data_IF_653667258931
#
_entry.id   IF_653667258931
#
_cell.length_a   1.000
_cell.length_b   1.000
_cell.length_c   1.000
_cell.angle_alpha   90.00
_cell.angle_beta   90.00
_cell.angle_gamma   90.00
#
_symmetry.space_group_name_H-M   'P 1'
#
loop_
_entity.id
_entity.type
_entity.pdbx_description
1 polymer ?
#
# COMPACT_ATOMS: atom_id res chain seq x y z
N UNK A 1 3.88 12.31 9.44
CA UNK A 1 2.84 11.88 10.44
C UNK A 1 1.61 11.97 9.75
N UNK A 2 0.98 13.33 10.09
CA UNK A 2 -0.86 13.41 9.91
C UNK A 2 -1.21 13.26 8.33
N UNK A 3 -0.54 12.98 7.38
CA UNK A 3 -0.81 12.34 6.28
C UNK A 3 -1.04 10.89 6.09
N UNK A 4 -0.43 10.03 6.85
CA UNK A 4 -0.14 8.58 7.15
C UNK A 4 -1.38 8.17 8.27
N UNK A 5 -1.72 9.05 8.86
CA UNK A 5 -2.68 8.46 9.99
C UNK A 5 -3.44 8.81 9.45
N UNK A 6 -3.94 9.88 8.65
CA UNK A 6 -5.25 9.83 7.36
C UNK A 6 -5.24 8.90 6.60
N UNK A 7 -4.46 8.28 5.96
CA UNK A 7 -4.42 7.32 4.80
C UNK A 7 -4.65 5.86 5.45
N UNK A 8 -4.11 5.74 7.12
CA UNK A 8 -4.78 4.30 7.26
C UNK A 8 -5.89 4.66 8.10
N UNK A 9 -6.34 5.67 8.63
CA UNK A 9 -7.72 5.56 8.85
C UNK A 9 -8.65 5.38 7.73
N UNK A 10 -8.47 5.57 6.61
CA UNK A 10 -8.99 5.79 4.74
C UNK A 10 -9.17 3.99 4.59
N UNK A 11 -7.67 3.85 4.90
CA UNK A 11 -7.78 2.44 4.40
C UNK A 11 -8.55 1.51 5.34
N UNK A 12 -8.47 1.50 7.15
CA UNK A 12 -9.32 1.10 7.51
C UNK A 12 -10.64 0.91 7.71
N UNK A 13 -11.55 2.23 7.51
CA UNK A 13 -12.43 2.25 6.90
C UNK A 13 -13.14 1.25 5.43
N UNK A 14 -12.54 1.44 4.26
CA UNK A 14 -12.42 0.90 3.35
C UNK A 14 -12.76 -1.04 3.56
N UNK A 15 -11.51 -1.04 4.56
CA UNK A 15 -11.63 -2.59 5.51
C UNK A 15 -12.53 -2.92 5.67
N UNK A 16 -12.96 -2.51 6.98
CA UNK A 16 -14.04 -2.56 7.68
C UNK A 16 -15.31 -2.93 6.70
N UNK A 17 -15.84 -1.77 5.69
CA UNK A 17 -16.73 -2.21 4.49
C UNK A 17 -16.63 -3.42 3.78
N UNK A 18 -15.87 -3.78 3.27
CA UNK A 18 -15.03 -4.81 2.67
C UNK A 18 -15.65 -5.88 3.57
N UNK A 19 -15.44 -6.14 4.65
CA UNK A 19 -15.40 -7.04 5.74
C UNK A 19 -16.54 -7.23 6.09
N UNK A 20 -17.88 -6.33 6.04
CA UNK A 20 -18.75 -6.16 6.30
C UNK A 20 -19.96 -6.85 5.26
N UNK A 21 -19.42 -6.04 4.00
CA UNK A 21 -20.07 -7.18 2.90
C UNK A 21 -19.53 -8.46 2.51
N UNK A 22 -18.59 -9.09 3.29
CA UNK A 22 -17.99 -10.64 3.22
C UNK A 22 -17.28 -10.64 1.89
N UNK A 23 -16.48 -9.68 0.96
CA UNK A 23 -16.06 -9.37 0.03
C UNK A 23 -14.39 -9.96 1.10
N UNK A 24 -14.08 -11.28 1.21
CA UNK A 24 -13.32 -11.70 2.33
C UNK A 24 -11.75 -11.46 1.25
N UNK A 25 -12.01 -12.48 0.13
CA UNK A 25 -11.54 -12.07 -1.37
C UNK A 25 -10.71 -10.98 -1.12
N UNK A 26 -11.57 -10.49 -1.67
CA UNK A 26 -11.16 -8.70 -1.89
C UNK A 26 -10.07 -8.09 -0.68
N UNK A 27 -10.21 -8.84 0.05
CA UNK A 27 -9.40 -7.82 1.69
C UNK A 27 -7.93 -8.86 1.25
N UNK A 28 -7.75 -9.58 0.76
CA UNK A 28 -6.60 -10.27 0.62
C UNK A 28 -5.94 -9.75 -0.74
N UNK A 29 -6.58 -9.59 -1.49
CA UNK A 29 -5.65 -9.42 -2.95
C UNK A 29 -5.44 -7.81 -3.27
N UNK A 30 -6.45 -6.95 -2.30
CA UNK A 30 -6.32 -5.20 -2.23
C UNK A 30 -4.95 -5.03 -0.92
N UNK A 31 -5.18 -5.94 -0.02
CA UNK A 31 -3.95 -5.58 0.85
C UNK A 31 -2.47 -6.07 0.58
N UNK A 32 -2.28 -7.38 -0.19
CA UNK A 32 -1.41 -7.54 -0.55
C UNK A 32 -0.84 -7.17 -2.10
N UNK A 33 -2.04 -6.79 -2.91
CA UNK A 33 -1.50 -6.14 -4.19
C UNK A 33 -1.03 -4.88 -3.81
N UNK A 34 -1.91 -4.12 -3.01
CA UNK A 34 -1.47 -2.80 -2.81
C UNK A 34 0.29 -2.94 -2.24
N UNK A 35 -0.08 -3.56 -1.26
CA UNK A 35 1.45 -3.96 -0.93
C UNK A 35 2.89 -3.55 -1.42
N UNK A 36 2.48 -4.89 -2.19
CA UNK A 36 3.52 -5.36 -3.53
C UNK A 36 3.71 -4.26 -4.59
N UNK A 37 2.75 -3.58 -4.96
CA UNK A 37 2.55 -2.62 -5.69
C UNK A 37 3.71 -1.00 -4.83
N UNK A 38 3.61 -0.76 -3.52
CA UNK A 38 4.31 0.53 -2.88
C UNK A 38 5.52 -0.28 -2.64
N UNK A 39 5.94 -1.63 -2.56
CA UNK A 39 7.68 -2.18 -2.30
C UNK A 39 7.61 -1.97 -4.23
N UNK A 40 7.38 -2.41 -4.59
CA UNK A 40 7.98 -1.88 -6.27
C UNK A 40 7.94 -0.62 -6.72
N UNK A 41 7.38 0.42 -6.16
CA UNK A 41 7.64 1.75 -6.30
C UNK A 41 8.59 2.24 -5.42
N UNK A 42 9.17 2.00 -4.58
CA UNK A 42 9.84 2.56 -3.52
C UNK A 42 11.14 2.26 -3.97
N UNK A 43 11.31 1.57 -5.10
CA UNK A 43 12.73 1.31 -6.39
C UNK A 43 13.41 0.20 -5.59
N UNK A 44 13.12 -0.65 -4.30
CA UNK A 44 13.70 -1.96 -3.97
C UNK A 44 13.81 -2.85 -5.03
N UNK A 45 13.15 -3.07 -6.06
CA UNK A 45 13.38 -3.96 -7.14
C UNK A 45 13.61 -3.87 -7.87
N UNK A 46 14.30 -2.31 -8.24
CA UNK A 46 15.38 -1.94 -9.56
C UNK A 46 16.55 -2.04 -9.15
N UNK A 47 16.71 -2.55 -10.73
CA UNK A 47 18.44 -2.86 -10.69
C UNK A 47 18.92 -1.24 -10.78
N UNK A 48 20.41 -1.36 -10.13
CA UNK A 48 21.23 -0.16 -10.28
C UNK A 48 21.16 0.47 -11.26
N UNK A 49 21.24 -0.16 -12.67
CA UNK A 49 21.38 1.20 -13.78
C UNK A 49 20.33 1.76 -14.16
N UNK A 50 19.13 1.29 -13.73
CA UNK A 50 17.34 1.55 -13.52
C UNK A 50 17.32 2.95 -12.16
N UNK A 51 18.46 2.48 -10.95
CA UNK A 51 18.18 3.57 -9.98
C UNK A 51 18.80 4.86 -10.45
N UNK A 52 20.15 4.82 -11.46
CA UNK A 52 20.63 5.76 -12.50
C UNK A 52 19.65 6.39 -13.05
N UNK A 53 18.97 5.28 -14.20
CA UNK A 53 18.10 6.14 -15.16
C UNK A 53 17.19 6.92 -14.33
N UNK A 54 16.01 6.41 -13.43
CA UNK A 54 15.50 7.25 -12.81
C UNK A 54 15.81 8.25 -12.04
N UNK A 55 17.31 8.57 -11.56
CA UNK A 55 17.72 9.79 -10.98
C UNK A 55 17.84 10.99 -11.78
N UNK A 56 17.80 11.04 -13.39
CA UNK A 56 17.73 11.86 -14.17
C UNK A 56 16.12 12.22 -14.58
N UNK A 57 15.16 11.40 -13.85
CA UNK A 57 14.26 11.62 -14.12
C UNK A 57 13.14 12.67 -12.94
N UNK A 58 13.20 13.79 -13.06
CA UNK A 58 12.22 14.11 -12.10
C UNK A 58 11.04 14.05 -11.88
N UNK A 59 10.43 12.86 -10.81
CA UNK A 59 9.40 12.69 -11.00
C UNK A 59 8.34 13.65 -10.17
N UNK A 60 7.10 14.26 -10.43
CA UNK A 60 6.14 15.37 -9.92
C UNK A 60 5.48 14.74 -8.43
N UNK A 61 5.58 13.22 -8.17
CA UNK A 61 4.90 12.56 -7.26
C UNK A 61 6.33 12.66 -6.02
N UNK A 62 6.02 12.84 -5.01
CA UNK A 62 6.34 13.03 -3.41
C UNK A 62 7.46 11.69 -3.19
N UNK A 63 8.50 11.79 -3.02
CA UNK A 63 9.43 10.80 -2.95
C UNK A 63 8.90 9.59 -1.76
N UNK A 64 8.23 9.99 -1.41
CA UNK A 64 7.52 8.90 0.27
C UNK A 64 6.02 8.82 -0.25
N UNK A 65 5.75 9.35 -1.42
CA UNK A 65 4.18 8.88 -1.91
C UNK A 65 4.22 7.10 -1.70
N UNK A 66 5.15 6.15 -2.10
CA UNK A 66 4.79 4.97 -2.00
C UNK A 66 5.19 4.76 -0.25
N UNK A 67 5.15 5.06 0.43
CA UNK A 67 4.68 4.74 2.11
C UNK A 67 3.60 5.07 2.17
N UNK A 68 3.17 5.75 1.64
CA UNK A 68 1.24 6.39 1.50
C UNK A 68 0.75 4.96 1.48
N UNK A 69 1.34 4.23 0.39
CA UNK A 69 0.60 3.11 -0.50
C UNK A 69 0.69 1.45 0.39
N UNK A 70 2.08 1.57 1.17
CA UNK A 70 2.06 0.84 2.15
C UNK A 70 1.53 1.43 3.13
N UNK A 71 1.11 1.96 4.05
CA UNK A 71 0.28 2.36 4.79
C UNK A 71 -0.75 1.77 4.65
N UNK A 72 -1.59 2.56 3.58
CA UNK A 72 -3.28 1.82 3.03
C UNK A 72 -3.33 0.70 3.25
N UNK A 73 -1.88 -0.40 2.87
CA UNK A 73 -2.27 -1.71 3.09
C UNK A 73 -2.27 -2.52 3.77
N UNK A 74 -1.75 -1.76 5.41
CA UNK A 74 -1.70 -2.53 6.31
C UNK A 74 -3.18 -2.82 7.00
N UNK A 75 -4.32 -2.04 7.11
CA UNK A 75 -5.69 -2.33 7.31
C UNK A 75 -5.99 -3.46 6.89
N UNK A 76 -6.14 -3.95 5.52
CA UNK A 76 -6.28 -4.61 4.52
C UNK A 76 -5.94 -5.96 5.37
N UNK A 77 -4.39 -6.08 5.46
CA UNK A 77 -3.81 -7.26 5.73
C UNK A 77 -3.75 -7.77 7.33
N UNK A 78 -3.56 -6.60 8.04
CA UNK A 78 -4.20 -6.76 9.59
C UNK A 78 -5.61 -7.70 9.70
N UNK A 79 -7.00 -6.87 9.11
CA UNK A 79 -8.03 -7.86 9.24
C UNK A 79 -8.01 -8.44 8.74
N UNK A 80 -7.26 -9.31 7.53
CA UNK A 80 -7.33 -10.37 6.59
C UNK A 80 -6.88 -11.67 8.40
N UNK A 81 -5.38 -11.19 8.57
CA UNK A 81 -4.98 -12.17 9.11
C UNK A 81 -5.85 -12.28 10.70
N UNK A 82 -6.21 -11.29 11.07
CA UNK A 82 -7.08 -11.11 11.94
C UNK A 82 -8.71 -12.21 12.39
N UNK A 83 -9.48 -12.00 10.94
CA UNK A 83 -10.73 -12.57 11.09
C UNK A 83 -10.61 -13.55 10.36
N UNK A 84 -9.75 -14.40 9.12
CA UNK A 84 -9.87 -15.04 8.46
C UNK A 84 -8.58 -16.08 8.15
N UNK A 85 -7.42 -16.09 9.18
CA UNK A 85 -6.60 -16.95 9.09
C UNK A 85 -7.05 -17.80 10.32
#
# INVERSE_FOLDING_TARGET
MKKYGLVFVAGTVVAILLCLFNFLTALKYIGFGTLLFGIALSGTLSSGDRMRANAQYKSNLPENFFLQIIVFSLPFIIIYFTFLV
#
